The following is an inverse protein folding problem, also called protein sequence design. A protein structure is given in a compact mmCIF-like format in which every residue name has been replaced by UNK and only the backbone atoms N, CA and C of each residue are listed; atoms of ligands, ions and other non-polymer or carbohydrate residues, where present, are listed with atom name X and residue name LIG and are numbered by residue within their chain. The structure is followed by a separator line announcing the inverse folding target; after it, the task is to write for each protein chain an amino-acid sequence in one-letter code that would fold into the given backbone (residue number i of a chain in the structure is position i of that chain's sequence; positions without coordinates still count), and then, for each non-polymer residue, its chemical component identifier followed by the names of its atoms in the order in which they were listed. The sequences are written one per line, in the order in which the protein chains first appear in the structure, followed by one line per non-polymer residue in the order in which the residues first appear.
data_IF_449191596412
#
_entry.id   IF_449191596412
#
_cell.length_a   1.000
_cell.length_b   1.000
_cell.length_c   1.000
_cell.angle_alpha   90.00
_cell.angle_beta   90.00
_cell.angle_gamma   90.00
#
_symmetry.space_group_name_H-M   'P 1'
#
loop_
_entity.id
_entity.type
_entity.pdbx_description
1 polymer ?
#
# COMPACT_ATOMS: atom_id res chain seq x y z
N UNK A 1 -16.77 4.21 3.73
CA UNK A 1 -15.06 3.57 3.65
C UNK A 1 -15.44 2.15 4.05
N UNK A 2 -14.63 1.15 3.16
CA UNK A 2 -14.15 0.10 3.68
C UNK A 2 -14.04 -0.23 4.75
N UNK A 3 -13.94 -1.45 5.56
CA UNK A 3 -13.55 -1.46 6.79
C UNK A 3 -11.65 -1.83 7.12
N UNK A 4 -11.45 -2.42 6.27
CA UNK A 4 -9.90 -2.49 6.01
C UNK A 4 -8.96 -1.58 5.45
N UNK A 5 -9.77 -0.91 4.63
CA UNK A 5 -9.27 0.87 4.45
C UNK A 5 -9.20 1.40 5.62
N UNK A 6 -10.47 1.57 6.35
CA UNK A 6 -10.49 2.48 7.20
C UNK A 6 -9.00 2.50 8.44
N UNK A 7 -9.27 1.09 8.48
CA UNK A 7 -8.54 0.72 9.76
C UNK A 7 -6.77 0.83 9.23
N UNK A 8 -6.35 0.18 8.12
CA UNK A 8 -5.09 0.42 7.07
C UNK A 8 -4.69 2.02 7.21
N UNK A 9 -5.28 2.94 6.91
CA UNK A 9 -5.35 4.69 6.87
C UNK A 9 -5.17 4.99 8.28
N UNK A 10 -5.84 4.94 9.56
CA UNK A 10 -5.85 5.34 10.96
C UNK A 10 -4.58 4.59 11.05
N UNK A 11 -3.77 3.26 11.21
CA UNK A 11 -2.98 3.26 11.88
C UNK A 11 -1.88 3.75 11.10
N UNK A 12 -2.05 4.10 9.70
CA UNK A 12 -0.41 4.60 8.88
C UNK A 12 -0.32 5.54 9.64
N UNK A 13 -1.37 6.19 9.53
CA UNK A 13 -1.29 7.72 9.80
C UNK A 13 -0.61 7.99 11.39
N UNK A 14 -1.64 7.02 12.08
CA UNK A 14 -1.17 6.78 13.66
C UNK A 14 0.40 6.64 13.74
N UNK A 15 0.89 5.73 13.59
CA UNK A 15 2.53 5.03 13.34
C UNK A 15 3.52 6.13 13.11
N UNK A 16 2.96 6.85 11.53
CA UNK A 16 3.80 7.61 10.89
C UNK A 16 3.92 8.79 11.95
N UNK A 17 2.75 9.53 12.32
CA UNK A 17 2.80 10.62 13.77
C UNK A 17 3.64 10.65 14.95
N UNK A 18 3.47 9.10 15.35
CA UNK A 18 3.95 8.94 16.45
C UNK A 18 5.73 8.44 16.78
N UNK A 19 6.54 8.35 15.15
CA UNK A 19 7.71 8.26 15.21
C UNK A 19 8.33 9.53 14.68
N UNK A 20 7.11 10.49 14.15
CA UNK A 20 7.51 11.78 13.93
C UNK A 20 6.90 13.10 14.72
N UNK A 21 6.65 12.51 16.40
CA UNK A 21 5.78 13.26 17.24
C UNK A 21 4.86 14.71 16.81
N UNK A 22 3.83 14.00 15.93
CA UNK A 22 3.00 15.24 15.30
C UNK A 22 1.47 14.75 15.85
N UNK A 23 0.37 15.60 15.63
CA UNK A 23 -0.70 15.31 16.02
C UNK A 23 -1.35 14.96 14.19
N UNK A 24 -2.01 13.55 14.13
CA UNK A 24 -2.54 13.00 12.85
C UNK A 24 -4.30 13.59 12.68
N UNK A 25 -5.28 13.81 14.07
CA UNK A 25 -6.60 14.17 14.06
C UNK A 25 -6.77 14.69 12.91
N UNK A 26 -5.92 16.05 12.52
CA UNK A 26 -6.83 16.97 11.46
C UNK A 26 -7.34 15.86 10.03
N UNK A 27 -6.00 15.28 9.56
CA UNK A 27 -5.73 14.86 8.08
C UNK A 27 -6.74 13.68 8.46
N UNK A 28 -6.65 12.94 9.57
CA UNK A 28 -7.35 11.97 9.47
C UNK A 28 -8.72 12.41 9.35
N UNK A 29 -9.41 13.29 9.83
CA UNK A 29 -10.97 13.54 9.83
C UNK A 29 -10.49 13.98 8.23
N UNK A 30 -9.77 14.77 7.14
CA UNK A 30 -10.18 15.52 6.04
C UNK A 30 -9.89 14.04 5.14
N UNK A 31 -8.96 13.15 5.42
CA UNK A 31 -9.10 12.00 5.08
C UNK A 31 -10.26 10.83 4.52
N UNK A 32 -10.78 10.73 6.15
CA UNK A 32 -12.13 9.78 6.20
C UNK A 32 -13.25 10.61 5.65
N UNK A 33 -13.34 11.79 5.55
CA UNK A 33 -13.98 12.39 4.88
C UNK A 33 -14.29 12.55 3.47
N UNK A 34 -12.94 12.79 3.38
CA UNK A 34 -12.69 12.56 1.29
C UNK A 34 -13.09 11.32 0.89
N UNK A 35 -12.77 10.18 1.70
CA UNK A 35 -13.05 8.78 1.42
C UNK A 35 -14.41 8.08 1.09
N UNK A 36 -15.50 9.26 2.39
CA UNK A 36 -17.14 8.92 2.56
C UNK A 36 -17.75 9.43 1.77
N UNK A 37 -17.10 10.86 1.32
CA UNK A 37 -17.99 11.34 0.23
C UNK A 37 -18.25 11.10 -0.67
N UNK A 38 -19.58 11.38 -1.23
CA UNK A 38 -20.99 10.96 -2.51
C UNK A 38 -20.07 11.59 -3.76
N UNK A 39 -19.07 11.80 -4.18
CA UNK A 39 -18.03 12.47 -5.06
C UNK A 39 -17.83 11.50 -6.16
N UNK A 40 -17.48 11.86 -7.66
CA UNK A 40 -16.63 11.24 -8.44
C UNK A 40 -15.66 10.95 -8.43
N UNK A 41 -14.86 10.29 -8.33
CA UNK A 41 -13.30 9.57 -8.06
C UNK A 41 -12.34 10.55 -8.36
N UNK A 42 -12.44 11.19 -9.59
CA UNK A 42 -11.18 12.50 -9.25
C UNK A 42 -11.57 13.78 -8.86
N UNK A 43 -12.65 13.70 -8.46
CA UNK A 43 -12.92 14.89 -7.28
C UNK A 43 -12.50 14.32 -5.69
N UNK A 44 -12.62 13.10 -5.69
CA UNK A 44 -11.80 12.40 -4.60
C UNK A 44 -10.50 13.00 -4.29
N UNK A 45 -10.02 12.68 -5.44
CA UNK A 45 -8.62 12.76 -5.83
C UNK A 45 -7.77 13.91 -5.65
N UNK A 46 -8.37 15.06 -5.96
CA UNK A 46 -8.42 16.81 -5.93
C UNK A 46 -8.47 16.74 -4.62
N UNK A 47 -9.35 16.08 -3.74
CA UNK A 47 -9.54 16.66 -2.38
C UNK A 47 -8.56 15.84 -1.37
N UNK A 48 -7.78 14.58 -1.81
CA UNK A 48 -6.89 14.01 -1.13
C UNK A 48 -5.66 15.38 -1.71
N UNK A 49 -4.76 15.52 -2.48
CA UNK A 49 -4.12 16.36 -2.85
C UNK A 49 -4.19 17.65 -1.95
N UNK A 50 -5.33 17.80 -1.96
CA UNK A 50 -5.80 19.55 -1.49
C UNK A 50 -5.07 19.23 0.53
N UNK A 51 -5.88 17.98 0.75
CA UNK A 51 -5.53 17.45 2.30
C UNK A 51 -4.41 17.42 2.90
N UNK A 52 -3.48 16.69 1.84
CA UNK A 52 -1.79 16.94 1.95
C UNK A 52 -1.39 18.29 1.56
N UNK A 53 -1.89 18.64 0.59
CA UNK A 53 -1.05 20.69 0.60
C UNK A 53 -1.31 21.05 2.01
N UNK A 54 -2.49 21.18 2.48
CA UNK A 54 -3.14 21.50 4.25
C UNK A 54 -1.98 20.60 4.80
N UNK A 55 -1.31 19.55 5.20
CA UNK A 55 -0.85 18.83 6.23
C UNK A 55 0.31 18.24 5.42
N UNK A 56 1.28 19.13 5.02
CA UNK A 56 3.29 18.82 4.51
C UNK A 56 3.46 17.83 4.98
N UNK A 57 3.92 17.45 6.67
CA UNK A 57 3.98 16.75 7.35
C UNK A 57 4.45 15.00 7.32
N UNK A 58 3.11 15.10 6.42
CA UNK A 58 2.62 13.78 5.51
C UNK A 58 2.73 13.62 4.64
N UNK A 59 3.40 14.38 3.57
CA UNK A 59 3.58 14.44 2.43
C UNK A 59 3.66 12.86 1.48
N UNK A 60 4.92 12.09 2.59
CA UNK A 60 5.34 10.52 2.08
C UNK A 60 4.64 9.68 2.08
N UNK A 61 3.48 10.42 2.24
CA UNK A 61 2.38 8.86 2.46
C UNK A 61 1.19 9.11 1.43
N UNK A 62 1.32 10.18 1.00
CA UNK A 62 0.35 10.68 -0.21
C UNK A 62 0.34 9.67 -0.96
N UNK A 63 1.15 9.10 -1.92
CA UNK A 63 1.06 7.79 -2.70
C UNK A 63 0.47 6.56 -2.21
N UNK A 64 0.84 6.56 -1.00
CA UNK A 64 -0.13 4.82 -0.18
C UNK A 64 -1.39 5.11 0.34
N UNK A 65 -1.67 6.74 0.56
CA UNK A 65 -2.89 6.79 0.69
C UNK A 65 -4.03 6.86 -0.36
N UNK A 66 -3.35 7.33 -1.75
CA UNK A 66 -4.03 7.00 -2.79
C UNK A 66 -4.44 5.64 -3.38
N UNK A 67 -3.54 4.94 -2.93
CA UNK A 67 -3.41 3.28 -3.24
C UNK A 67 -4.71 3.09 -2.41
N UNK A 68 -5.11 3.41 -1.14
CA UNK A 68 -5.91 3.19 -0.19
C UNK A 68 -7.07 3.60 -0.72
N UNK A 69 -7.29 4.71 -1.16
CA UNK A 69 -8.77 5.76 -2.18
C UNK A 69 -8.87 4.84 -3.30
N UNK A 70 -8.32 4.65 -3.66
CA UNK A 70 -8.55 3.94 -4.98
C UNK A 70 -8.89 2.29 -4.44
N UNK A 71 -7.94 1.69 -3.86
CA UNK A 71 -8.80 0.40 -3.27
C UNK A 71 -10.34 0.69 -2.23
N UNK A 72 -10.43 1.71 -1.71
CA UNK A 72 -11.61 2.11 -1.19
C UNK A 72 -12.74 2.08 -2.53
N UNK A 73 -12.64 2.78 -3.49
CA UNK A 73 -13.74 2.81 -4.86
C UNK A 73 -13.61 1.53 -5.40
N UNK A 74 -13.07 1.21 -5.55
CA UNK A 74 -13.04 -0.56 -6.15
C UNK A 74 -14.26 -1.27 -4.83
N UNK A 75 -13.80 -1.20 -3.87
CA UNK A 75 -15.11 -2.34 -2.64
C UNK A 75 -16.15 -1.67 -2.53
N UNK A 76 -16.15 0.05 -2.42
CA UNK A 76 -17.39 0.50 -1.76
C UNK A 76 -18.19 1.29 -2.84
N UNK A 77 -17.68 2.39 -4.15
CA UNK A 77 -17.77 3.01 -4.90
C UNK A 77 -18.39 2.16 -6.13
N UNK A 78 -17.73 1.60 -6.71
CA UNK A 78 -18.26 0.89 -7.93
C UNK A 78 -19.25 -0.11 -7.65
N UNK A 79 -19.66 -0.61 -6.44
CA UNK A 79 -20.73 -1.21 -5.99
C UNK A 79 -21.93 -0.61 -6.09
N UNK A 80 -21.91 1.18 -6.24
CA UNK A 80 -23.10 1.61 -5.77
C UNK A 80 -23.28 2.39 -7.53
N UNK A 81 -22.29 2.05 -8.75
CA UNK A 81 -22.54 2.26 -9.90
C UNK A 81 -22.99 1.50 -11.20
N UNK A 82 -23.11 1.74 -12.63
CA UNK A 82 -23.30 0.58 -13.26
C UNK A 82 -22.49 -0.50 -13.50
N UNK A 83 -23.13 -1.69 -13.89
CA UNK A 83 -22.41 -3.07 -13.91
C UNK A 83 -21.09 -3.00 -14.72
N UNK A 84 -21.49 -1.96 -15.78
CA UNK A 84 -20.17 -2.14 -16.82
C UNK A 84 -19.59 -0.73 -16.53
N UNK A 85 -19.07 -0.23 -15.38
CA UNK A 85 -19.01 1.49 -15.16
C UNK A 85 -17.18 1.17 -15.31
N UNK A 86 -16.51 -0.29 -14.89
CA UNK A 86 -15.49 -0.39 -15.30
C UNK A 86 -14.73 -0.54 -16.56
N UNK A 87 -15.51 -0.89 -17.81
CA UNK A 87 -15.73 -1.31 -19.19
C UNK A 87 -16.09 0.19 -19.80
N UNK A 88 -16.21 1.31 -18.71
CA UNK A 88 -16.73 2.36 -19.69
C UNK A 88 -15.90 3.52 -20.20
N UNK A 89 -15.60 4.06 -21.03
CA UNK A 89 -14.70 5.32 -21.16
C UNK A 89 -14.26 6.31 -19.88
N UNK A 90 -15.44 6.48 -19.04
CA UNK A 90 -14.97 7.11 -18.19
C UNK A 90 -13.77 6.84 -17.32
N UNK A 91 -13.86 5.23 -16.85
CA UNK A 91 -13.37 4.62 -16.17
C UNK A 91 -11.47 4.42 -16.90
N UNK A 92 -11.84 4.13 -18.09
CA UNK A 92 -10.15 4.35 -19.56
C UNK A 92 -9.45 5.53 -19.07
N UNK A 93 -9.84 6.76 -18.97
CA UNK A 93 -10.00 7.85 -18.67
C UNK A 93 -9.07 8.27 -17.50
N UNK A 94 -9.41 7.67 -16.22
CA UNK A 94 -9.47 7.82 -15.27
C UNK A 94 -8.21 6.77 -14.82
N UNK A 95 -8.25 5.62 -15.29
CA UNK A 95 -6.84 5.08 -15.50
C UNK A 95 -5.66 5.34 -16.02
N UNK A 96 -5.90 6.17 -17.25
CA UNK A 96 -4.89 7.16 -17.99
C UNK A 96 -4.37 8.37 -17.07
N UNK A 97 -5.43 9.14 -16.19
CA UNK A 97 -5.09 9.73 -15.64
C UNK A 97 -4.15 9.82 -14.61
N UNK A 98 -4.38 8.54 -13.90
CA UNK A 98 -4.13 8.22 -12.39
C UNK A 98 -2.51 6.64 -12.35
N UNK A 99 -2.21 6.91 -13.43
CA UNK A 99 -0.94 5.81 -14.06
C UNK A 99 0.10 5.78 -13.01
N UNK A 100 0.40 7.46 -12.89
CA UNK A 100 1.62 7.63 -12.36
C UNK A 100 1.31 7.70 -10.63
N UNK A 101 0.12 7.97 -10.66
CA UNK A 101 -0.49 8.23 -9.22
C UNK A 101 -0.22 7.39 -7.91
N UNK A 102 0.18 5.87 -8.30
CA UNK A 102 -0.11 4.80 -7.17
C UNK A 102 1.19 4.58 -6.88
N UNK A 103 1.30 4.02 -6.02
CA UNK A 103 2.93 2.80 -5.79
C UNK A 103 2.49 1.06 -5.83
N UNK A 104 3.43 0.62 -5.91
CA UNK A 104 3.33 -1.15 -5.97
C UNK A 104 2.60 -1.40 -4.63
N UNK A 105 2.35 -0.84 -3.70
CA UNK A 105 1.87 -1.30 -2.60
C UNK A 105 0.03 -1.65 -2.65
N UNK A 106 -0.22 -0.61 -3.84
CA UNK A 106 -2.03 -1.10 -4.72
C UNK A 106 -1.53 -2.47 -4.63
N UNK A 107 -0.84 -3.01 -5.94
CA UNK A 107 -0.90 -4.36 -5.84
C UNK A 107 -0.83 -5.50 -5.43
N UNK A 108 -0.23 -5.07 -4.29
CA UNK A 108 -0.08 -5.57 -2.40
C UNK A 108 -1.64 -5.51 -1.79
N UNK A 109 -2.22 -4.42 -2.21
CA UNK A 109 -3.70 -4.85 -1.39
C UNK A 109 -4.75 -5.39 -2.45
N UNK A 110 -4.71 -5.32 -3.23
CA UNK A 110 -5.44 -5.95 -4.31
C UNK A 110 -5.20 -7.19 -4.42
N UNK A 111 -4.02 -7.72 -3.85
CA UNK A 111 -3.60 -9.28 -3.63
C UNK A 111 -3.97 -9.83 -2.38
N UNK A 112 -4.08 -8.86 -1.07
CA UNK A 112 -4.74 -9.30 0.16
C UNK A 112 -6.22 -9.17 -0.23
N UNK A 113 -6.98 -8.31 -0.89
CA UNK A 113 -8.25 -8.37 -1.11
C UNK A 113 -8.64 -9.88 -2.20
N UNK A 114 -7.92 -10.27 -2.73
CA UNK A 114 -7.76 -11.70 -3.08
C UNK A 114 -8.35 -12.68 -2.30
N UNK A 115 -7.25 -12.69 -1.51
CA UNK A 115 -6.71 -13.85 -0.59
C UNK A 115 -8.05 -13.71 0.60
N UNK A 116 -8.74 -12.68 0.76
CA UNK A 116 -9.60 -12.36 1.82
C UNK A 116 -11.09 -12.42 1.42
N UNK A 117 -10.76 -12.72 -0.10
CA UNK A 117 -12.50 -13.14 -1.18
C UNK A 117 -12.13 -14.27 -0.94
N UNK A 118 -11.15 -15.23 -1.27
CA UNK A 118 -10.86 -16.40 -1.75
C UNK A 118 -10.75 -17.23 -0.19
N UNK A 119 -10.73 -16.63 1.20
CA UNK A 119 -10.33 -17.55 2.49
C UNK A 119 -8.74 -17.96 2.49
N UNK A 120 -7.83 -17.52 2.15
CA UNK A 120 -7.00 -18.03 1.90
C UNK A 120 -5.76 -17.59 2.44
N UNK A 121 -4.48 -17.29 3.04
CA UNK A 121 -3.63 -16.97 3.88
C UNK A 121 -2.52 -16.82 2.85
N UNK A 122 -2.19 -15.01 3.18
CA UNK A 122 -1.19 -14.73 1.92
C UNK A 122 0.28 -15.18 1.90
N UNK A 123 1.04 -15.28 1.19
CA UNK A 123 1.56 -15.83 1.14
C UNK A 123 2.75 -14.92 -0.40
N UNK A 124 4.08 -15.29 0.59
CA UNK A 124 5.23 -14.21 -1.07
C UNK A 124 5.16 -15.27 -2.32
N UNK A 125 4.87 -16.64 -2.01
CA UNK A 125 5.36 -17.63 -3.17
C UNK A 125 3.83 -16.96 -4.21
N UNK A 126 2.96 -17.27 -3.66
CA UNK A 126 1.67 -17.43 -4.55
C UNK A 126 1.10 -15.79 -5.01
N UNK A 127 1.60 -14.66 -4.22
CA UNK A 127 1.60 -13.08 -4.58
C UNK A 127 2.74 -13.19 -5.65
N UNK A 128 3.65 -14.07 -5.86
CA UNK A 128 4.87 -13.80 -7.05
C UNK A 128 4.13 -14.67 -8.07
N UNK A 129 3.55 -15.77 -7.69
CA UNK A 129 3.48 -16.73 -8.81
C UNK A 129 1.91 -16.64 -9.50
N UNK A 130 1.26 -16.52 -8.57
CA UNK A 130 -0.16 -16.56 -8.75
C UNK A 130 -1.20 -15.29 -9.13
N UNK A 131 -0.52 -14.30 -8.66
CA UNK A 131 -0.90 -13.32 -8.84
C UNK A 131 -0.32 -12.55 -10.05
N UNK A 132 0.79 -11.64 -9.39
CA UNK A 132 1.71 -10.73 -10.11
C UNK A 132 2.67 -11.00 -11.70
N UNK A 133 3.10 -12.60 -11.69
CA UNK A 133 3.90 -13.23 -12.63
C UNK A 133 2.63 -14.04 -13.29
N UNK A 134 1.62 -13.79 -13.54
CA UNK A 134 0.98 -15.12 -14.61
C UNK A 134 1.29 -14.66 -16.06
N UNK A 135 1.29 -15.90 -16.50
CA UNK A 135 1.91 -16.61 -17.93
C UNK A 135 0.86 -15.80 -18.99
N UNK A 136 1.21 -14.55 -19.42
CA UNK A 136 1.15 -13.78 -20.30
C UNK A 136 2.21 -12.94 -20.77
N UNK A 137 2.68 -12.49 -22.13
CA UNK A 137 3.74 -11.62 -22.57
C UNK A 137 3.84 -10.40 -22.38
N UNK A 138 2.20 -9.76 -21.20
CA UNK A 138 1.94 -8.68 -21.35
C UNK A 138 2.55 -8.11 -20.04
N UNK A 139 2.95 -9.09 -18.79
CA UNK A 139 3.63 -8.94 -17.82
C UNK A 139 4.44 -8.95 -17.12
N UNK A 140 5.98 -8.38 -18.45
CA UNK A 140 7.66 -7.83 -18.60
C UNK A 140 7.66 -6.84 -17.35
N UNK A 141 7.02 -5.89 -17.25
CA UNK A 141 7.02 -4.68 -16.62
C UNK A 141 7.10 -5.32 -15.42
N UNK A 142 6.09 -5.61 -14.92
CA UNK A 142 6.05 -6.49 -13.17
C UNK A 142 7.26 -7.24 -13.01
N UNK A 143 7.42 -7.91 -14.09
CA UNK A 143 8.88 -8.69 -13.77
C UNK A 143 10.10 -7.89 -13.32
N UNK A 144 9.91 -6.98 -13.96
CA UNK A 144 11.46 -5.59 -14.27
C UNK A 144 11.11 -5.03 -12.48
N UNK A 145 10.23 -4.42 -12.31
CA UNK A 145 10.01 -3.89 -10.70
C UNK A 145 9.83 -4.97 -9.56
N UNK A 146 9.73 -5.89 -9.65
CA UNK A 146 9.53 -6.91 -8.80
C UNK A 146 11.07 -7.89 -9.31
N UNK A 147 12.23 -7.62 -9.93
CA UNK A 147 13.23 -8.42 -10.04
C UNK A 147 13.56 -8.48 -8.90
N UNK A 148 13.99 -7.48 -7.78
CA UNK A 148 14.79 -7.42 -6.29
C UNK A 148 14.03 -8.20 -5.55
N UNK A 149 12.55 -8.61 -5.40
CA UNK A 149 11.99 -9.31 -4.95
C UNK A 149 11.91 -10.92 -4.76
N UNK A 150 11.88 -10.61 -6.63
CA UNK A 150 12.34 -12.38 -6.88
C UNK A 150 13.37 -12.77 -6.62
N UNK A 151 14.56 -12.27 -6.83
CA UNK A 151 16.21 -12.33 -6.36
C UNK A 151 15.85 -12.98 -5.00
N UNK A 152 14.80 -12.25 -3.66
CA UNK A 152 15.62 -12.17 -2.72
C UNK A 152 14.45 -12.65 -1.40
N UNK A 153 13.52 -14.06 -2.48
CA UNK A 153 12.37 -14.18 -2.06
C UNK A 153 12.88 -15.27 -0.64
N UNK A 154 13.98 -15.60 -0.45
CA UNK A 154 14.61 -16.42 0.68
C UNK A 154 14.49 -15.67 1.93
N UNK A 155 14.56 -13.89 1.66
CA UNK A 155 14.57 -13.27 3.14
C UNK A 155 13.61 -13.31 4.13
N UNK A 156 12.38 -13.34 3.29
CA UNK A 156 10.96 -13.70 4.29
C UNK A 156 11.00 -14.50 5.55
N UNK A 157 12.33 -15.50 5.23
CA UNK A 157 12.87 -16.70 6.11
C UNK A 157 13.83 -16.16 7.25
N UNK A 158 14.08 -14.90 7.16
CA UNK A 158 15.58 -14.25 7.38
C UNK A 158 14.93 -13.00 8.45
N UNK A 159 15.89 -12.73 9.28
CA UNK A 159 15.58 -11.24 10.37
C UNK A 159 15.35 -10.20 9.71
N UNK A 160 14.44 -9.19 9.94
CA UNK A 160 14.56 -7.85 10.02
C UNK A 160 15.52 -6.92 9.05
N UNK A 161 16.79 -7.34 10.08
CA UNK A 161 18.09 -6.74 9.72
C UNK A 161 18.67 -7.61 8.24
N UNK A 162 18.59 -8.01 7.80
CA UNK A 162 19.21 -8.90 6.98
C UNK A 162 18.04 -8.31 5.70
N UNK A 163 16.90 -8.60 6.34
CA UNK A 163 16.11 -7.58 4.71
C UNK A 163 16.50 -6.30 4.72
N UNK A 164 16.59 -5.73 5.81
CA UNK A 164 16.76 -3.78 5.54
C UNK A 164 18.28 -3.77 4.76
N UNK A 165 19.20 -4.60 4.77
CA UNK A 165 20.41 -4.61 4.87
C UNK A 165 20.83 -4.77 3.15
N UNK A 166 19.54 -5.74 2.98
CA UNK A 166 19.37 -6.28 1.08
C UNK A 166 18.66 -4.72 0.39
N UNK A 167 17.41 -4.64 0.99
CA UNK A 167 16.74 -3.48 0.82
C UNK A 167 17.34 -2.17 0.54
N UNK A 168 18.44 -1.38 1.87
CA UNK A 168 19.43 -0.74 1.40
C UNK A 168 20.11 -0.75 0.30
N UNK A 169 20.21 -1.59 -0.49
CA UNK A 169 21.28 -1.84 -1.44
C UNK A 169 20.32 -1.81 -2.73
N UNK A 170 19.17 -1.85 -2.86
CA UNK A 170 18.64 -1.82 -4.72
C UNK A 170 18.39 0.06 -4.68
N UNK A 171 18.50 -0.24 -5.75
CA UNK A 171 18.75 1.31 -6.45
C UNK A 171 17.21 2.19 -6.01
N UNK A 172 17.47 3.42 -6.10
CA UNK A 172 16.84 4.49 -5.56
C UNK A 172 16.13 4.82 -6.81
N UNK A 173 16.16 4.47 -7.65
CA UNK A 173 15.25 4.37 -9.38
C UNK A 173 14.58 3.32 -9.08
N UNK A 174 15.01 1.94 -8.58
CA UNK A 174 13.56 1.12 -8.59
C UNK A 174 12.39 1.28 -7.83
N UNK A 175 11.44 1.26 -8.33
CA UNK A 175 9.78 1.57 -8.19
C UNK A 175 9.72 0.72 -6.71
N UNK A 176 9.69 -0.20 -6.51
CA UNK A 176 10.03 -1.36 -5.32
C UNK A 176 11.00 -0.73 -3.81
N UNK A 177 11.66 -0.16 -4.36
CA UNK A 177 12.64 0.37 -3.16
C UNK A 177 12.17 1.09 -2.20
N UNK A 178 11.12 1.79 -2.32
CA UNK A 178 10.47 2.45 -0.73
C UNK A 178 9.54 1.19 -0.20
N UNK A 179 9.09 0.13 -0.94
CA UNK A 179 7.87 -0.74 -0.02
C UNK A 179 8.80 -2.07 0.50
N UNK A 180 9.84 -2.02 -0.60
CA UNK A 180 10.66 -3.46 -0.61
C UNK A 180 10.76 -3.69 1.18
N UNK A 181 11.19 -2.95 1.77
CA UNK A 181 11.79 -3.45 3.47
C UNK A 181 10.39 -3.49 4.25
N UNK A 182 9.25 -3.28 4.28
CA UNK A 182 7.86 -3.10 4.64
C UNK A 182 7.12 -4.61 4.18
N UNK A 183 7.42 -4.78 2.80
CA UNK A 183 6.69 -5.79 2.08
C UNK A 183 7.85 -6.80 2.53
N UNK A 184 8.63 -7.13 2.20
CA UNK A 184 9.51 -8.71 2.75
C UNK A 184 9.36 -8.70 4.09
N UNK A 185 9.22 -7.77 4.90
CA UNK A 185 8.69 -7.60 6.56
C UNK A 185 7.10 -8.40 6.87
N UNK A 186 6.51 -7.77 6.23
CA UNK A 186 4.84 -8.22 5.67
C UNK A 186 5.06 -9.81 5.61
N UNK A 187 5.42 -10.10 4.68
CA UNK A 187 5.56 -11.66 4.34
C UNK A 187 6.66 -12.54 5.28
N UNK A 188 7.43 -11.73 6.31
CA UNK A 188 8.42 -12.79 7.15
C UNK A 188 7.36 -12.96 8.60
N UNK A 189 6.47 -11.69 8.48
CA UNK A 189 5.93 -11.58 10.36
C UNK A 189 4.68 -10.87 9.95
N UNK A 190 3.41 -11.50 9.12
CA UNK A 190 2.27 -10.67 9.40
C UNK A 190 1.50 -10.68 10.40
N UNK A 191 1.96 -10.68 12.09
CA UNK A 191 1.47 -10.33 12.63
C UNK A 191 2.23 -10.35 13.63
N UNK A 192 3.12 -9.13 13.76
CA UNK A 192 4.05 -9.24 14.49
C UNK A 192 3.83 -8.33 16.40
N UNK A 193 4.66 -9.07 16.92
CA UNK A 193 4.35 -8.51 18.49
C UNK A 193 5.40 -6.76 18.56
N UNK A 194 4.83 -6.57 19.99
CA UNK A 194 5.93 -5.47 20.44
C UNK A 194 7.30 -5.86 20.11
N UNK A 195 7.80 -6.15 20.20
CA UNK A 195 9.10 -6.97 20.33
C UNK A 195 9.57 -6.79 18.65
N UNK A 196 8.66 -7.59 18.16
CA UNK A 196 9.26 -7.30 16.47
C UNK A 196 8.88 -5.98 15.82
N UNK A 197 8.05 -5.53 16.07
CA UNK A 197 8.06 -4.15 15.78
C UNK A 197 9.05 -3.09 16.38
N UNK A 198 9.56 -2.92 17.46
CA UNK A 198 11.08 -2.61 18.06
C UNK A 198 12.10 -2.98 17.25
N UNK A 199 12.52 -4.37 16.59
CA UNK A 199 13.08 -5.06 15.89
C UNK A 199 13.50 -4.02 14.75
N UNK A 200 12.27 -4.16 13.79
CA UNK A 200 12.05 -3.09 12.54
C UNK A 200 12.01 -2.36 12.54
N UNK A 201 11.95 -1.29 13.44
CA UNK A 201 12.34 0.25 13.44
C UNK A 201 13.95 0.05 13.84
N UNK A 202 14.48 -0.77 14.71
CA UNK A 202 15.68 -0.56 15.04
C UNK A 202 17.04 -0.57 13.30
N UNK A 203 16.08 -1.35 12.41
CA UNK A 203 16.99 -1.55 11.34
C UNK A 203 16.68 -1.03 10.35
N UNK A 204 14.93 0.19 10.38
CA UNK A 204 14.73 0.74 9.17
C UNK A 204 15.62 1.97 9.40
N UNK A 205 16.05 3.03 8.24
CA UNK A 205 16.37 4.04 7.45
C UNK A 205 15.55 5.51 7.50
N UNK A 206 14.48 4.79 7.15
CA UNK A 206 12.85 5.81 6.95
C UNK A 206 12.17 5.45 8.29
N UNK A 207 12.19 5.16 9.40
CA UNK A 207 11.33 4.64 10.56
C UNK A 207 9.65 5.16 10.63
N UNK A 208 9.51 6.39 10.07
CA UNK A 208 8.37 6.99 9.71
C UNK A 208 7.62 6.41 8.62
N UNK A 209 7.73 6.38 7.76
CA UNK A 209 7.43 5.72 6.38
C UNK A 209 7.03 3.91 6.18
N UNK A 210 8.60 3.53 6.68
CA UNK A 210 8.44 2.34 6.56
C UNK A 210 7.61 1.16 7.62
N UNK A 211 7.80 1.96 8.95
CA UNK A 211 6.68 1.62 9.57
C UNK A 211 5.28 1.76 9.40
N UNK A 212 4.88 3.11 8.60
CA UNK A 212 3.88 3.37 8.26
C UNK A 212 2.85 2.31 7.22
N UNK A 213 3.81 1.72 6.24
CA UNK A 213 4.02 0.97 5.07
C UNK A 213 3.52 -0.11 5.98
N UNK A 214 4.61 -0.34 6.61
CA UNK A 214 4.40 -2.03 7.48
C UNK A 214 2.65 -2.36 8.27
N UNK A 215 2.53 -1.43 8.70
CA UNK A 215 1.42 -1.40 9.86
C UNK A 215 0.38 -1.69 8.91
N UNK A 216 0.26 -0.45 7.76
CA UNK A 216 -1.15 -0.20 6.71
C UNK A 216 -0.93 -1.54 6.17
N UNK A 217 -0.24 -2.24 6.09
CA UNK A 217 -0.48 -3.91 5.24
C UNK A 217 -0.92 -4.88 5.99
N UNK A 218 -0.20 -5.10 7.11
CA UNK A 218 -0.88 -6.13 8.49
C UNK A 218 -1.78 -5.62 9.15
N UNK A 219 -2.99 -4.00 8.87
CA UNK A 219 -4.16 -3.63 9.08
C UNK A 219 -5.04 -3.91 8.49
N UNK A 220 -4.55 -3.87 6.68
CA UNK A 220 -5.26 -4.00 5.80
C UNK A 220 -5.82 -5.80 5.44
N UNK A 221 -5.02 -6.77 6.06
CA UNK A 221 -5.33 -7.76 5.91
C UNK A 221 -6.01 -8.45 7.31
N UNK A 222 -6.46 -7.35 8.05
CA UNK A 222 -6.80 -8.28 9.58
C UNK A 222 -8.20 -8.05 9.50
#
# INVERSE_FOLDING_TARGET
MDAHVKNALHNALQYFATVEEQDFSGIETELTTTFDADLPFMDKVSKLDETFDNHPRFEELREYVFDLLMINFFAEDVQKLEEDYLDSEEWEAIEEDTLDRGSELLNVLLYLKECEDADVEPSLDDYLKEFLLVEEDEFQDEHRIYEEVIKNQILVESSFGEIAKVGAKIDIEEEIKDIFYPLMSFFAEPRPDQAAIEEFLEQSDRKSLDLAIYQLIIQFNN
#
